data_IF_457556107942
#
_entry.id   IF_457556107942
#
_cell.length_a   1.000
_cell.length_b   1.000
_cell.length_c   1.000
_cell.angle_alpha   90.00
_cell.angle_beta   90.00
_cell.angle_gamma   90.00
#
_symmetry.space_group_name_H-M   'P 1'
#
loop_
_entity.id
_entity.type
_entity.pdbx_description
1 polymer ?
#
# COMPACT_ATOMS: atom_id res chain seq x y z
N UNK A 1 26.29 -4.25 6.15
CA UNK A 1 25.67 -2.74 6.12
C UNK A 1 24.87 -2.78 4.95
N UNK A 2 23.09 -2.87 5.47
CA UNK A 2 22.38 -2.50 5.14
C UNK A 2 21.87 -2.66 2.90
N UNK A 3 21.14 -3.76 2.93
CA UNK A 3 20.76 -3.64 1.32
C UNK A 3 19.09 -2.97 1.78
N UNK A 4 19.01 -2.33 2.47
CA UNK A 4 17.19 -2.10 2.64
C UNK A 4 16.97 -0.98 1.54
N UNK A 5 17.48 -0.86 1.10
CA UNK A 5 17.31 0.33 -0.44
C UNK A 5 16.66 -0.06 -1.21
N UNK A 6 15.93 -1.39 -1.31
CA UNK A 6 14.82 -1.01 -2.23
C UNK A 6 14.58 -0.58 -3.52
N UNK A 7 14.50 -0.17 -4.82
CA UNK A 7 14.26 1.22 -4.97
C UNK A 7 12.64 1.41 -4.92
N UNK A 8 11.65 0.53 -5.27
CA UNK A 8 10.75 0.60 -4.55
C UNK A 8 10.27 1.31 -3.25
N UNK A 9 11.45 0.90 -2.32
CA UNK A 9 10.82 1.67 -0.91
C UNK A 9 11.16 2.76 -1.30
N UNK A 10 12.40 3.39 -2.00
CA UNK A 10 12.95 4.66 -1.89
C UNK A 10 11.36 5.76 -3.06
N UNK A 11 10.80 4.58 -3.95
CA UNK A 11 9.80 5.19 -4.94
C UNK A 11 8.41 5.41 -3.70
N UNK A 12 8.45 4.99 -3.21
CA UNK A 12 7.03 5.03 -2.27
C UNK A 12 7.31 5.96 -1.23
N UNK A 13 8.69 6.35 -0.95
CA UNK A 13 9.07 7.06 0.04
C UNK A 13 9.09 8.88 -0.95
N UNK A 14 8.91 8.67 -1.58
CA UNK A 14 9.18 9.89 -2.90
C UNK A 14 7.51 10.00 -2.85
N UNK A 15 6.94 9.22 -3.33
CA UNK A 15 5.48 9.58 -3.40
C UNK A 15 4.66 9.89 -2.20
N UNK A 16 5.22 9.52 -1.24
CA UNK A 16 5.08 10.23 -0.11
C UNK A 16 5.30 11.58 0.40
N UNK A 17 6.39 12.18 -0.04
CA UNK A 17 6.70 13.38 -0.11
C UNK A 17 6.13 14.46 -1.12
N UNK A 18 5.18 13.78 -1.96
CA UNK A 18 4.79 14.31 -3.01
C UNK A 18 3.68 14.78 -2.65
N UNK A 19 2.59 13.58 -2.25
CA UNK A 19 0.96 13.65 -1.41
C UNK A 19 1.57 14.85 -0.37
N UNK A 20 2.47 15.26 0.28
CA UNK A 20 2.67 16.31 1.58
C UNK A 20 2.83 17.48 1.09
N UNK A 21 3.68 17.86 0.00
CA UNK A 21 3.89 18.96 -0.75
C UNK A 21 2.33 19.11 -1.63
N UNK A 22 1.92 18.38 -2.33
CA UNK A 22 0.46 18.72 -2.80
C UNK A 22 -0.49 19.31 -1.85
N UNK A 23 -0.58 18.88 -0.82
CA UNK A 23 -1.54 18.94 0.47
C UNK A 23 -1.35 20.19 0.96
N UNK A 24 -0.40 20.55 0.91
CA UNK A 24 0.16 22.22 1.42
C UNK A 24 -0.06 22.88 0.22
N UNK A 25 0.60 23.03 -0.89
CA UNK A 25 0.14 23.44 -2.13
C UNK A 25 -0.84 23.67 -2.86
N UNK A 26 -1.26 22.49 -3.00
CA UNK A 26 -2.48 21.99 -4.04
C UNK A 26 -3.58 21.45 -3.00
N UNK A 27 -4.07 21.75 -2.27
CA UNK A 27 -5.07 21.38 -1.44
C UNK A 27 -6.11 20.63 -2.56
N UNK A 28 -6.83 21.14 -3.43
CA UNK A 28 -7.64 20.53 -4.29
C UNK A 28 -7.19 19.74 -5.02
N UNK A 29 -6.29 19.32 -5.58
CA UNK A 29 -5.46 18.39 -5.76
C UNK A 29 -5.05 17.06 -5.59
N UNK A 30 -5.27 16.93 -4.25
CA UNK A 30 -4.91 15.90 -3.20
C UNK A 30 -5.35 14.29 -3.47
N UNK A 31 -7.19 14.74 -3.78
CA UNK A 31 -7.73 13.67 -4.39
C UNK A 31 -7.33 12.94 -5.07
N UNK A 32 -7.59 13.76 -6.41
CA UNK A 32 -6.91 13.42 -7.81
C UNK A 32 -6.06 12.92 -7.61
N UNK A 33 -4.48 13.22 -7.00
CA UNK A 33 -2.92 12.43 -6.92
C UNK A 33 -3.73 11.33 -6.02
N UNK A 34 -4.36 11.04 -5.24
CA UNK A 34 -5.01 9.93 -4.51
C UNK A 34 -5.57 8.81 -5.43
N UNK A 35 -6.71 9.80 -6.05
CA UNK A 35 -7.00 8.56 -6.86
C UNK A 35 -6.13 7.97 -7.90
N UNK A 36 -5.01 8.43 -8.34
CA UNK A 36 -4.10 8.15 -9.76
C UNK A 36 -3.01 7.27 -8.74
N UNK A 37 -3.05 7.69 -7.61
CA UNK A 37 -2.33 6.61 -6.49
C UNK A 37 -2.67 5.17 -6.27
N UNK A 38 -3.93 5.37 -6.51
CA UNK A 38 -4.94 4.04 -6.44
C UNK A 38 -5.03 2.95 -7.90
N UNK A 39 -4.92 3.90 -8.72
CA UNK A 39 -4.95 3.30 -9.88
C UNK A 39 -3.21 2.67 -10.07
N UNK A 40 -2.41 3.71 -9.85
CA UNK A 40 -0.84 2.89 -10.17
C UNK A 40 -0.35 1.53 -9.61
N UNK A 41 -1.19 1.88 -8.15
CA UNK A 41 -0.84 0.45 -6.75
C UNK A 41 -1.43 -0.81 -7.07
N UNK A 42 -3.08 -0.33 -7.55
CA UNK A 42 -3.32 -1.59 -7.76
C UNK A 42 -2.89 -2.47 -8.68
N UNK A 43 -2.75 -2.53 -10.13
CA UNK A 43 -2.03 -3.05 -11.01
C UNK A 43 -0.46 -4.04 -10.09
N UNK A 44 0.03 -3.04 -9.91
CA UNK A 44 1.30 -3.63 -9.36
C UNK A 44 1.44 -4.25 -8.32
N UNK A 45 0.44 -4.11 -7.20
CA UNK A 45 0.19 -5.09 -6.09
C UNK A 45 -0.59 -6.15 -6.63
N UNK A 46 -1.28 -6.28 -7.72
CA UNK A 46 -2.15 -7.78 -8.61
C UNK A 46 -0.78 -8.78 -9.01
N UNK A 47 -0.08 -7.81 -9.75
CA UNK A 47 0.94 -8.59 -10.77
C UNK A 47 1.51 -9.36 -9.25
N UNK A 48 2.50 -8.75 -8.68
CA UNK A 48 3.51 -9.40 -7.36
C UNK A 48 2.14 -10.36 -7.03
N UNK A 49 1.38 -10.23 -6.52
CA UNK A 49 0.92 -11.32 -6.12
C UNK A 49 0.47 -12.56 -6.89
N UNK A 50 0.57 -12.57 -8.29
CA UNK A 50 0.03 -13.24 -9.31
C UNK A 50 1.89 -14.10 -9.47
N UNK A 51 3.09 -13.42 -9.22
CA UNK A 51 4.22 -13.97 -9.14
C UNK A 51 4.45 -14.54 -8.16
N UNK A 52 3.81 -14.10 -6.19
CA UNK A 52 4.38 -14.94 -5.42
C UNK A 52 3.71 -15.93 -5.41
N UNK A 53 2.54 -15.81 -5.95
CA UNK A 53 1.85 -16.91 -6.27
C UNK A 53 2.34 -18.46 -6.97
N UNK A 54 2.86 -17.89 -8.37
CA UNK A 54 3.89 -18.85 -8.91
C UNK A 54 4.90 -19.16 -8.28
N UNK A 55 5.74 -18.55 -7.88
CA UNK A 55 6.86 -19.00 -6.50
C UNK A 55 6.54 -19.89 -5.86
N UNK A 56 5.79 -19.68 -4.83
CA UNK A 56 5.13 -20.78 -4.07
C UNK A 56 4.89 -21.93 -4.37
N UNK A 57 4.41 -22.33 -5.72
CA UNK A 57 3.99 -23.70 -6.30
C UNK A 57 5.52 -24.21 -7.07
N UNK A 58 6.58 -23.33 -6.97
CA UNK A 58 7.60 -23.92 -7.63
C UNK A 58 8.62 -24.33 -6.39
N UNK A 59 8.83 -23.33 -5.60
CA UNK A 59 9.62 -23.39 -4.85
C UNK A 59 9.00 -23.91 -3.36
N UNK A 60 7.73 -24.58 -2.48
CA UNK A 60 7.01 -24.79 -2.15
C UNK A 60 7.23 -23.51 -0.57
N UNK A 61 7.13 -22.05 -0.80
CA UNK A 61 7.02 -21.19 0.26
C UNK A 61 5.58 -21.31 0.50
N UNK A 62 5.36 -20.09 1.40
CA UNK A 62 3.91 -20.09 1.61
C UNK A 62 3.64 -18.03 1.70
N UNK A 63 4.45 -17.29 0.79
CA UNK A 63 4.78 -15.82 0.70
C UNK A 63 3.13 -15.62 0.48
N UNK A 64 2.56 -16.10 -0.63
CA UNK A 64 1.57 -16.01 -1.29
C UNK A 64 0.40 -15.64 -0.12
N UNK A 65 0.22 -16.89 0.81
CA UNK A 65 -0.91 -16.80 1.55
C UNK A 65 -0.66 -16.04 2.78
N UNK A 66 1.15 -15.77 3.21
CA UNK A 66 1.12 -14.75 4.14
C UNK A 66 0.84 -13.16 3.99
N UNK A 67 0.96 -12.77 2.39
CA UNK A 67 0.25 -11.66 2.02
C UNK A 67 -1.08 -11.82 2.31
N UNK A 68 -1.99 -13.01 2.05
CA UNK A 68 -2.97 -12.31 2.07
C UNK A 68 -3.49 -11.83 3.42
N UNK A 69 -3.16 -12.95 4.38
CA UNK A 69 -3.27 -12.55 5.47
C UNK A 69 -2.98 -11.35 6.40
N UNK A 70 -1.75 -10.63 5.72
CA UNK A 70 -1.12 -9.29 6.08
C UNK A 70 -2.31 -8.50 5.78
N UNK A 71 -2.93 -8.62 4.68
CA UNK A 71 -4.04 -7.83 3.79
C UNK A 71 -4.99 -7.70 4.36
N UNK A 72 -5.24 -9.04 4.98
CA UNK A 72 -6.93 -9.19 5.46
C UNK A 72 -6.44 -8.78 7.05
N UNK A 73 -6.00 -8.25 7.37
CA UNK A 73 -5.58 -7.82 9.20
C UNK A 73 -5.33 -6.69 8.93
N UNK A 74 -5.08 -5.81 7.48
CA UNK A 74 -4.94 -4.49 7.81
C UNK A 74 -5.92 -4.68 7.24
N UNK A 75 -6.96 -4.78 6.91
CA UNK A 75 -7.97 -4.53 6.49
C UNK A 75 -9.18 -4.41 7.94
N UNK A 76 -9.19 -5.59 8.46
CA UNK A 76 -9.82 -5.24 9.91
C UNK A 76 -9.54 -4.40 10.98
N UNK A 77 -8.09 -3.73 10.85
CA UNK A 77 -7.75 -2.68 11.40
C UNK A 77 -7.96 -1.39 11.11
N UNK A 78 -8.20 -1.30 9.78
CA UNK A 78 -8.69 -0.21 9.00
C UNK A 78 -10.65 -0.04 9.23
N UNK A 79 -11.10 -1.05 9.27
CA UNK A 79 -12.46 -1.37 9.87
C UNK A 79 -12.69 -0.63 11.13
N UNK A 80 -11.48 -1.50 12.01
CA UNK A 80 -11.66 -1.03 13.21
C UNK A 80 -11.50 0.78 13.11
N UNK A 81 -9.99 1.30 12.81
CA UNK A 81 -9.85 2.32 12.87
C UNK A 81 -10.88 3.15 12.55
N UNK A 82 -11.93 3.33 11.32
CA UNK A 82 -12.89 3.55 10.97
C UNK A 82 -14.08 3.87 11.65
N UNK A 83 -14.62 2.59 12.73
CA UNK A 83 -15.61 3.11 14.05
C UNK A 83 -14.49 3.87 14.88
N UNK A 84 -13.65 3.99 15.15
CA UNK A 84 -12.97 4.29 16.50
C UNK A 84 -13.24 6.29 15.86
N UNK A 85 -12.75 6.48 14.49
CA UNK A 85 -12.59 7.60 13.83
C UNK A 85 -14.20 8.50 14.04
N UNK A 86 -15.05 7.01 13.18
CA UNK A 86 -16.63 7.92 13.20
C UNK A 86 -17.67 8.13 14.81
N UNK A 87 -16.84 7.08 15.85
CA UNK A 87 -17.51 7.65 17.38
C UNK A 87 -16.97 8.53 17.86
N UNK A 88 -15.63 9.11 17.23
CA UNK A 88 -14.87 10.32 18.24
C UNK A 88 -15.24 11.75 17.27
N UNK A 89 -16.08 11.51 16.42
CA UNK A 89 -16.49 13.08 15.74
C UNK A 89 -15.50 13.68 15.46
N UNK A 90 -14.46 13.12 14.99
CA UNK A 90 -12.79 13.59 14.19
C UNK A 90 -12.98 13.63 12.94
#
# INVERSE_FOLDING_TARGET
>A
MKKYSTPINIFILLWGFILIVISELYSEYVRYYLYLSLIIMIPIMIWNLIKQKKNDKVEGTKEFQFSIYRMLFMAVVLVIMFYMTKQNHI
#
